data_IF_066608450329
#
_entry.id   IF_066608450329
#
_cell.length_a   1.000
_cell.length_b   1.000
_cell.length_c   1.000
_cell.angle_alpha   90.00
_cell.angle_beta   90.00
_cell.angle_gamma   90.00
#
_symmetry.space_group_name_H-M   'P 1'
#
loop_
_entity.id
_entity.type
_entity.pdbx_description
1 polymer ?
#
# COMPACT_ATOMS: atom_id res chain seq x y z
N UNK A 1 7.20 37.15 18.80
CA UNK A 1 6.00 36.82 18.17
C UNK A 1 5.76 35.44 18.57
N UNK A 2 4.75 34.89 18.84
CA UNK A 2 4.73 33.48 18.98
C UNK A 2 3.39 33.60 18.76
N UNK A 3 2.59 33.28 17.45
CA UNK A 3 1.38 32.35 17.38
C UNK A 3 1.32 31.37 17.77
N UNK A 4 0.28 31.58 18.94
CA UNK A 4 -0.55 30.80 19.77
C UNK A 4 -1.81 31.00 19.64
N UNK A 5 -2.40 30.62 18.41
CA UNK A 5 -3.52 29.70 18.40
C UNK A 5 -3.42 28.11 18.28
N UNK A 6 -3.42 27.87 19.24
CA UNK A 6 -4.28 26.21 19.85
C UNK A 6 -5.11 26.31 19.96
N UNK A 7 -6.28 26.01 18.96
CA UNK A 7 -7.40 25.74 19.07
C UNK A 7 -7.75 24.81 19.88
N UNK A 8 -8.41 25.37 22.01
CA UNK A 8 -8.95 24.55 22.42
C UNK A 8 -9.86 23.78 21.98
N UNK A 9 -9.36 22.36 21.62
CA UNK A 9 -10.04 21.56 21.46
C UNK A 9 -11.07 20.85 22.41
N UNK A 10 -12.61 21.48 22.23
CA UNK A 10 -13.66 20.78 23.27
C UNK A 10 -13.85 19.59 23.97
N UNK A 11 -14.14 19.27 25.19
CA UNK A 11 -14.04 17.60 25.56
C UNK A 11 -15.36 17.72 24.62
N UNK A 12 -16.22 17.91 24.20
CA UNK A 12 -17.60 17.12 23.62
C UNK A 12 -16.76 16.85 22.10
N UNK A 13 -15.91 17.52 21.18
CA UNK A 13 -15.71 17.34 20.41
C UNK A 13 -14.32 15.95 20.69
N UNK A 14 -13.44 15.79 21.59
CA UNK A 14 -13.01 14.43 22.02
C UNK A 14 -13.94 13.41 21.98
N UNK A 15 -14.94 13.28 22.95
CA UNK A 15 -15.82 12.68 22.88
C UNK A 15 -16.36 12.22 21.42
N UNK A 16 -17.08 12.46 20.46
CA UNK A 16 -17.21 12.60 19.07
C UNK A 16 -16.36 12.23 18.64
N UNK A 17 -14.85 12.47 18.34
CA UNK A 17 -13.94 11.67 17.90
C UNK A 17 -13.63 10.36 18.40
N UNK A 18 -13.65 10.46 19.83
CA UNK A 18 -13.69 8.94 19.94
C UNK A 18 -14.84 7.74 19.86
N UNK A 19 -15.73 8.17 19.31
CA UNK A 19 -17.17 7.78 19.13
C UNK A 19 -17.23 7.35 17.64
N UNK A 20 -16.63 8.37 17.04
CA UNK A 20 -16.69 7.93 15.35
C UNK A 20 -15.62 6.91 15.56
N UNK A 21 -14.44 7.06 15.76
CA UNK A 21 -13.40 6.11 15.83
C UNK A 21 -13.59 4.81 15.87
N UNK A 22 -14.32 4.36 17.70
CA UNK A 22 -14.84 3.15 17.90
C UNK A 22 -15.80 2.72 16.93
N UNK A 23 -17.02 3.63 16.14
CA UNK A 23 -18.13 2.93 15.26
C UNK A 23 -17.53 2.58 13.72
N UNK A 24 -16.40 3.03 13.30
CA UNK A 24 -15.09 2.70 12.12
C UNK A 24 -14.42 2.13 12.43
N UNK A 25 -13.79 1.63 13.52
CA UNK A 25 -13.37 0.11 14.20
C UNK A 25 -13.81 -1.11 13.41
N UNK A 26 -12.85 -1.64 12.36
CA UNK A 26 -13.10 -3.09 11.53
C UNK A 26 -13.08 -3.99 12.80
N UNK A 27 -14.08 -4.88 12.68
CA UNK A 27 -13.69 -6.21 13.15
C UNK A 27 -12.40 -6.88 12.51
N UNK A 28 -11.94 -7.66 13.66
CA UNK A 28 -10.75 -8.58 13.59
C UNK A 28 -11.19 -10.07 12.22
N UNK A 29 -12.47 -10.46 12.49
CA UNK A 29 -12.83 -11.30 11.34
C UNK A 29 -13.05 -10.63 9.90
N UNK A 30 -14.00 -9.27 9.93
CA UNK A 30 -13.75 -9.14 8.75
C UNK A 30 -12.05 -8.58 7.84
N UNK A 31 -11.21 -8.00 9.16
CA UNK A 31 -9.78 -8.11 8.58
C UNK A 31 -9.39 -9.42 7.93
N UNK A 32 -9.42 -10.42 9.23
CA UNK A 32 -8.68 -11.60 8.51
C UNK A 32 -9.46 -12.06 7.33
N UNK A 33 -10.53 -12.33 6.95
CA UNK A 33 -11.19 -12.49 6.00
C UNK A 33 -11.43 -11.76 4.59
N UNK A 34 -11.27 -10.49 4.46
CA UNK A 34 -10.43 -9.60 3.71
C UNK A 34 -9.25 -9.94 3.26
N UNK A 35 -8.50 -9.96 4.06
CA UNK A 35 -6.42 -10.38 4.35
C UNK A 35 -6.68 -11.91 3.17
N UNK A 36 -7.41 -12.33 3.73
CA UNK A 36 -7.44 -14.19 2.79
C UNK A 36 -7.59 -14.03 1.73
N UNK A 37 -9.15 -13.43 1.46
CA UNK A 37 -9.69 -13.14 -0.56
C UNK A 37 -8.97 -12.23 -1.11
N UNK A 38 -7.86 -11.42 -0.33
CA UNK A 38 -6.63 -11.06 -1.43
C UNK A 38 -5.94 -10.97 -1.72
N UNK A 39 -5.10 -12.18 -0.63
CA UNK A 39 -4.11 -13.09 -0.81
C UNK A 39 -4.48 -14.21 -1.71
N UNK A 40 -5.63 -14.69 -1.88
CA UNK A 40 -5.67 -16.15 -2.34
C UNK A 40 -6.02 -15.43 -4.43
N UNK A 41 -6.75 -14.32 -4.08
CA UNK A 41 -7.17 -13.25 -5.77
C UNK A 41 -5.48 -13.65 -5.71
N UNK A 42 -4.48 -12.90 -5.52
CA UNK A 42 -3.35 -12.50 -6.15
C UNK A 42 -2.24 -13.68 -6.05
N UNK A 43 -2.80 -15.20 -5.55
CA UNK A 43 -2.17 -16.44 -5.51
C UNK A 43 -3.10 -16.87 -6.91
N UNK A 44 -4.06 -16.76 -6.89
CA UNK A 44 -5.44 -17.07 -8.57
C UNK A 44 -4.77 -16.63 -9.27
N UNK A 45 -4.64 -15.24 -9.36
CA UNK A 45 -4.02 -14.43 -10.77
C UNK A 45 -2.27 -14.82 -10.82
N UNK A 46 -1.84 -15.24 -9.70
CA UNK A 46 -0.51 -15.34 -10.51
C UNK A 46 -0.39 -16.70 -11.07
N UNK A 47 -1.37 -17.53 -10.69
CA UNK A 47 -1.02 -19.56 -11.51
C UNK A 47 -2.15 -19.77 -12.62
N UNK A 48 -3.24 -18.85 -12.58
CA UNK A 48 -4.24 -18.98 -13.23
C UNK A 48 -4.41 -18.28 -13.85
N UNK A 49 -4.42 -16.80 -13.92
CA UNK A 49 -4.45 -15.52 -14.65
C UNK A 49 -5.50 -15.17 -13.87
N UNK A 50 -6.21 -13.65 -14.95
CA UNK A 50 -7.17 -12.83 -14.06
C UNK A 50 -8.33 -13.36 -15.32
N UNK A 51 -9.11 -12.69 -14.93
CA UNK A 51 -10.41 -13.10 -15.59
C UNK A 51 -11.05 -11.36 -16.68
N UNK A 52 -10.41 -11.59 -17.95
CA UNK A 52 -10.20 -10.47 -18.95
C UNK A 52 -11.44 -10.28 -19.44
N UNK A 53 -12.65 -10.62 -18.91
CA UNK A 53 -13.87 -10.36 -19.41
C UNK A 53 -14.24 -9.23 -18.30
N UNK A 54 -13.94 -9.04 -16.91
CA UNK A 54 -14.13 -8.01 -16.23
C UNK A 54 -14.32 -6.51 -16.56
N UNK A 55 -14.99 -6.27 -16.25
CA UNK A 55 -14.94 -4.62 -16.50
C UNK A 55 -14.78 -3.70 -14.98
N UNK A 56 -13.46 -3.30 -15.06
CA UNK A 56 -13.53 -2.25 -13.60
C UNK A 56 -14.54 -0.76 -13.92
N UNK A 57 -15.30 -0.87 -12.49
CA UNK A 57 -16.71 -0.29 -12.48
C UNK A 57 -15.73 0.94 -11.99
N UNK A 58 -15.21 1.31 -10.90
CA UNK A 58 -14.62 2.34 -10.11
C UNK A 58 -13.46 2.96 -11.29
N UNK A 59 -13.80 4.60 -11.14
CA UNK A 59 -12.38 5.35 -11.74
C UNK A 59 -11.20 5.59 -11.25
N UNK A 60 -11.44 5.18 -10.40
CA UNK A 60 -9.94 5.38 -9.15
C UNK A 60 -9.20 4.15 -9.58
N UNK A 61 -9.43 3.00 -9.87
CA UNK A 61 -9.10 1.85 -10.28
C UNK A 61 -8.54 1.62 -11.08
N UNK A 62 -8.89 2.22 -12.25
CA UNK A 62 -8.58 2.12 -13.46
C UNK A 62 -7.12 2.89 -13.88
N UNK A 63 -6.40 3.52 -13.18
CA UNK A 63 -5.32 4.47 -12.97
C UNK A 63 -3.94 3.21 -12.98
N UNK A 64 -4.62 2.03 -12.33
CA UNK A 64 -3.72 0.37 -13.02
C UNK A 64 -3.23 0.42 -14.27
N UNK A 65 -1.92 0.78 -15.03
CA UNK A 65 -1.60 0.80 -16.04
C UNK A 65 -0.97 -0.41 -16.45
N UNK A 66 -1.58 -1.59 -17.18
CA UNK A 66 -0.95 -3.16 -17.43
C UNK A 66 -0.93 -3.56 -16.43
N UNK A 67 -1.13 -3.80 -14.64
CA UNK A 67 -1.08 -4.69 -13.90
C UNK A 67 -0.54 -6.09 -14.40
N UNK A 68 0.53 -6.51 -13.02
CA UNK A 68 0.58 -8.03 -13.42
C UNK A 68 -0.57 -8.95 -13.03
N UNK A 69 -0.84 -9.97 -13.27
CA UNK A 69 -1.92 -10.97 -13.23
C UNK A 69 -2.62 -10.75 -11.81
N UNK A 70 -0.97 -11.20 -10.58
CA UNK A 70 -2.00 -10.75 -9.36
C UNK A 70 -1.96 -9.65 -8.74
N UNK A 71 -1.38 -8.96 -8.92
CA UNK A 71 -2.36 -7.18 -8.91
C UNK A 71 -3.95 -6.94 -9.90
N UNK A 72 -3.70 -7.10 -10.94
CA UNK A 72 -5.31 -6.95 -11.91
C UNK A 72 -6.11 -7.94 -11.03
N UNK A 73 -5.88 -9.23 -10.41
CA UNK A 73 -6.86 -9.95 -9.26
C UNK A 73 -7.58 -9.47 -8.11
N UNK A 74 -6.89 -9.23 -7.61
CA UNK A 74 -6.30 -8.05 -6.56
C UNK A 74 -7.33 -6.81 -6.74
N UNK A 75 -7.14 -6.43 -7.74
CA UNK A 75 -7.81 -4.73 -8.38
C UNK A 75 -8.99 -5.17 -8.46
N UNK A 76 -9.71 -6.61 -9.27
CA UNK A 76 -10.97 -6.56 -9.50
C UNK A 76 -11.71 -7.40 -8.24
N UNK A 77 -11.19 -7.60 -7.39
CA UNK A 77 -12.05 -8.22 -6.34
C UNK A 77 -12.43 -6.64 -5.45
N UNK A 78 -11.47 -6.05 -4.94
CA UNK A 78 -11.54 -4.68 -4.55
C UNK A 78 -12.58 -3.26 -5.44
N UNK A 79 -12.73 -3.78 -6.56
CA UNK A 79 -13.79 -3.30 -7.58
C UNK A 79 -14.98 -3.66 -7.09
N UNK A 80 -15.20 -4.85 -6.97
CA UNK A 80 -16.45 -5.50 -7.05
C UNK A 80 -16.88 -5.53 -5.34
N UNK A 81 -15.76 -4.86 -4.57
CA UNK A 81 -16.36 -4.84 -3.18
C UNK A 81 -16.68 -2.89 -2.68
N UNK A 82 -16.75 -2.71 -3.93
CA UNK A 82 -16.67 -0.80 -3.77
C UNK A 82 -15.35 -0.33 -2.62
N UNK A 83 -14.40 -0.77 -2.70
CA UNK A 83 -13.18 -0.47 -1.62
C UNK A 83 -12.61 1.05 -2.74
N UNK A 84 -12.02 1.72 -2.18
CA UNK A 84 -11.31 2.82 -3.43
C UNK A 84 -9.91 2.26 -3.24
N UNK A 85 -9.07 2.62 -4.12
CA UNK A 85 -7.73 2.75 -4.72
C UNK A 85 -7.24 3.96 -4.02
N UNK A 86 -6.60 4.34 -3.49
CA UNK A 86 -5.57 5.73 -3.43
C UNK A 86 -4.90 5.73 -4.44
N UNK A 87 -4.91 6.95 -4.41
CA UNK A 87 -3.36 6.97 -5.77
C UNK A 87 -2.06 7.22 -5.15
N UNK A 88 -1.77 7.12 -4.21
CA UNK A 88 -0.56 6.76 -3.47
C UNK A 88 -0.70 5.07 -3.58
N UNK A 89 -1.45 4.02 -3.21
CA UNK A 89 -1.20 3.05 -3.39
C UNK A 89 -1.24 2.08 -4.75
N UNK A 90 -2.07 3.11 -5.50
CA UNK A 90 -1.72 3.30 -7.39
C UNK A 90 -0.57 3.20 -7.91
N UNK A 91 0.55 4.20 -7.40
CA UNK A 91 1.87 4.52 -7.60
C UNK A 91 2.86 3.45 -7.04
N UNK A 92 2.66 2.80 -5.94
CA UNK A 92 3.42 1.84 -5.29
C UNK A 92 3.24 0.84 -6.34
N UNK A 93 2.14 0.20 -6.46
CA UNK A 93 1.94 -0.86 -7.50
C UNK A 93 2.76 -0.67 -9.00
N UNK A 94 2.40 0.54 -9.35
CA UNK A 94 3.27 0.72 -10.44
C UNK A 94 4.50 0.79 -10.75
N UNK A 95 5.01 1.27 -9.74
CA UNK A 95 6.96 0.93 -9.25
C UNK A 95 7.21 -0.27 -9.06
N UNK A 96 6.47 -0.73 -8.46
CA UNK A 96 6.70 -2.37 -8.20
C UNK A 96 6.83 -3.34 -9.64
N UNK A 97 5.60 -2.51 -10.62
CA UNK A 97 5.50 -3.46 -12.06
C UNK A 97 7.03 -2.93 -12.75
N UNK A 98 6.53 -1.44 -12.80
CA UNK A 98 8.52 -1.18 -13.38
C UNK A 98 9.47 -2.34 -12.75
N UNK A 99 9.78 -1.82 -11.46
CA UNK A 99 11.25 -2.90 -11.17
C UNK A 99 10.98 -4.31 -11.81
N UNK A 100 9.65 -4.96 -11.89
CA UNK A 100 9.76 -6.35 -11.89
C UNK A 100 9.96 -6.19 -13.64
N UNK A 101 9.64 -5.46 -14.15
CA UNK A 101 10.01 -5.80 -15.74
C UNK A 101 11.60 -5.26 -15.62
N UNK A 102 12.22 -4.51 -15.05
CA UNK A 102 13.87 -4.01 -15.31
C UNK A 102 14.98 -4.99 -14.58
N UNK A 103 14.19 -5.59 -13.72
CA UNK A 103 15.28 -6.51 -12.55
C UNK A 103 15.23 -7.80 -12.77
N UNK A 104 13.65 -8.35 -12.19
CA UNK A 104 13.40 -9.56 -12.06
C UNK A 104 14.04 -10.49 -12.82
N UNK A 105 14.22 -10.57 -14.18
CA UNK A 105 14.92 -11.38 -15.38
C UNK A 105 16.38 -10.85 -15.45
N UNK A 106 16.34 -9.78 -14.95
CA UNK A 106 17.73 -9.59 -15.58
C UNK A 106 18.93 -10.43 -16.01
N UNK A 107 20.12 -10.54 -16.98
CA UNK A 107 21.09 -11.05 -17.23
C UNK A 107 21.91 -11.64 -15.77
N UNK A 108 21.95 -10.85 -15.08
CA UNK A 108 23.39 -10.88 -14.56
C UNK A 108 22.67 -10.92 -13.16
N UNK A 109 23.14 -11.96 -12.26
CA UNK A 109 23.11 -12.35 -11.08
C UNK A 109 22.84 -10.78 -9.88
N UNK A 110 23.79 -10.49 -10.08
CA UNK A 110 23.67 -9.22 -9.17
C UNK A 110 22.74 -7.51 -9.42
N UNK A 111 22.03 -8.06 -10.82
CA UNK A 111 20.89 -7.67 -10.41
C UNK A 111 19.71 -7.88 -10.19
N UNK A 112 19.40 -9.43 -10.22
CA UNK A 112 18.80 -10.22 -10.08
C UNK A 112 18.05 -9.96 -8.16
N UNK A 113 19.80 -10.22 -7.65
CA UNK A 113 19.95 -9.85 -6.23
C UNK A 113 19.43 -8.84 -5.63
N UNK A 114 20.15 -7.63 -6.12
CA UNK A 114 19.36 -6.28 -6.58
C UNK A 114 17.84 -5.81 -6.35
N UNK A 115 17.00 -6.80 -7.01
CA UNK A 115 15.34 -6.78 -7.45
C UNK A 115 15.15 -7.29 -6.01
N UNK A 116 15.38 -8.31 -5.60
CA UNK A 116 14.69 -9.30 -4.59
C UNK A 116 15.05 -8.61 -2.87
N UNK A 117 16.03 -7.75 -2.57
CA UNK A 117 16.26 -6.91 -2.12
C UNK A 117 15.21 -5.82 -1.97
N UNK A 118 15.40 -5.02 -2.60
CA UNK A 118 14.32 -3.76 -3.42
C UNK A 118 12.94 -4.32 -2.78
N UNK A 119 12.52 -5.50 -3.70
CA UNK A 119 11.05 -5.91 -3.22
C UNK A 119 10.75 -6.29 -2.25
N UNK A 120 11.83 -6.90 -0.90
CA UNK A 120 11.36 -7.14 -0.06
C UNK A 120 11.22 -6.22 0.86
N UNK A 121 11.83 -4.70 0.54
CA UNK A 121 11.64 -3.28 1.08
C UNK A 121 10.63 -2.66 0.84
N UNK A 122 10.28 -2.41 -0.57
CA UNK A 122 8.71 -2.23 -0.72
C UNK A 122 7.68 -2.96 -0.34
N UNK A 123 7.73 -4.15 -0.19
CA UNK A 123 6.83 -4.53 0.57
C UNK A 123 6.67 -4.38 2.26
N UNK A 124 7.54 -3.72 2.55
CA UNK A 124 7.55 -3.43 3.94
C UNK A 124 6.67 -1.92 4.12
N UNK A 125 7.61 -1.29 2.73
CA UNK A 125 7.29 0.55 2.77
C UNK A 125 5.32 0.79 2.17
N UNK A 126 4.90 -0.27 1.34
CA UNK A 126 3.34 -1.08 0.98
C UNK A 126 2.36 -1.11 2.78
N UNK A 127 3.06 -2.21 3.15
CA UNK A 127 2.73 -2.48 3.95
C UNK A 127 2.12 -1.07 5.36
N UNK A 128 3.32 -0.48 5.48
CA UNK A 128 3.47 1.29 6.55
C UNK A 128 2.40 1.93 6.14
N UNK A 129 2.42 2.05 4.39
CA UNK A 129 1.57 3.05 3.88
C UNK A 129 -0.22 2.76 3.81
N UNK A 130 -0.72 1.37 3.94
CA UNK A 130 -1.71 0.35 4.10
C UNK A 130 -2.36 0.78 5.79
N UNK A 131 -0.79 0.87 6.45
CA UNK A 131 -1.48 1.24 8.22
C UNK A 131 -1.69 2.13 8.20
N UNK A 132 -1.13 3.21 7.90
CA UNK A 132 -1.16 4.83 7.65
C UNK A 132 -2.53 4.98 7.19
N UNK A 133 -2.98 4.80 6.20
CA UNK A 133 -4.13 4.56 5.35
C UNK A 133 -5.35 4.21 6.49
N UNK A 134 -5.03 3.03 6.95
CA UNK A 134 -6.61 2.61 7.78
C UNK A 134 -6.24 3.27 9.03
N UNK A 135 -5.10 3.96 9.76
CA UNK A 135 -5.04 4.75 10.84
C UNK A 135 -6.03 5.70 10.91
N UNK A 136 -5.50 6.84 9.76
CA UNK A 136 -5.31 8.36 9.43
C UNK A 136 -6.93 7.98 9.02
N UNK A 137 -7.23 7.29 8.02
CA UNK A 137 -9.08 7.49 8.06
C UNK A 137 -10.38 7.86 8.66
N UNK A 138 -9.84 7.99 9.81
CA UNK A 138 -10.83 8.73 10.80
C UNK A 138 -10.65 10.24 11.36
N UNK A 139 -9.73 10.39 11.11
CA UNK A 139 -9.34 12.02 10.79
C UNK A 139 -9.84 13.02 9.35
N UNK A 140 -9.41 11.84 8.45
CA UNK A 140 -10.03 11.95 7.21
C UNK A 140 -11.60 12.54 7.05
N UNK A 141 -12.26 11.41 7.54
CA UNK A 141 -13.89 11.38 7.35
C UNK A 141 -14.97 11.58 8.67
N UNK A 142 -13.97 12.47 9.59
CA UNK A 142 -14.60 12.61 10.93
C UNK A 142 -14.71 14.49 10.63
N UNK A 143 -15.80 14.31 10.84
CA UNK A 143 -16.16 16.31 10.99
C UNK A 143 -17.68 16.25 11.69
N UNK A 144 -18.09 17.52 12.47
CA UNK A 144 -19.05 17.47 13.17
C UNK A 144 -20.72 16.96 13.24
N UNK A 145 -20.74 16.85 11.57
CA UNK A 145 -22.09 16.84 11.67
C UNK A 145 -21.49 15.32 10.37
N UNK A 146 -21.06 14.24 11.38
CA UNK A 146 -20.74 13.09 10.34
C UNK A 146 -22.00 12.28 9.78
N UNK A 147 -22.97 11.78 8.64
CA UNK A 147 -23.64 10.58 8.43
C UNK A 147 -23.33 8.89 8.16
N UNK A 148 -24.23 8.49 8.22
CA UNK A 148 -23.91 6.78 8.12
C UNK A 148 -22.81 6.60 7.37
N UNK A 149 -23.20 7.53 6.02
CA UNK A 149 -22.58 6.95 4.68
C UNK A 149 -20.63 7.42 5.27
N UNK A 150 -20.41 8.50 5.58
CA UNK A 150 -18.95 8.46 6.47
C UNK A 150 -18.59 7.78 7.53
N UNK A 151 -19.49 6.65 7.89
CA UNK A 151 -18.98 5.86 8.82
C UNK A 151 -18.65 4.97 7.97
N UNK A 152 -19.59 4.55 6.88
CA UNK A 152 -19.53 3.26 6.11
C UNK A 152 -18.02 3.42 4.86
N UNK A 153 -17.83 4.93 4.45
CA UNK A 153 -16.26 5.06 3.40
C UNK A 153 -15.52 4.90 4.66
N UNK A 154 -15.43 5.30 5.70
CA UNK A 154 -14.28 5.09 7.15
C UNK A 154 -14.09 3.63 7.22
N UNK A 155 -15.36 3.14 7.10
CA UNK A 155 -15.17 1.56 7.67
C UNK A 155 -14.24 0.67 6.60
N UNK A 156 -14.60 0.87 5.15
CA UNK A 156 -13.87 0.47 3.70
C UNK A 156 -12.88 1.12 3.99
N UNK A 157 -12.68 2.09 4.29
CA UNK A 157 -11.20 2.13 3.95
C UNK A 157 -10.26 1.52 5.19
N UNK A 158 -10.70 1.82 6.40
CA UNK A 158 -9.75 1.32 7.63
C UNK A 158 -10.01 -0.61 7.32
N UNK A 159 -10.84 -1.15 6.67
CA UNK A 159 -10.71 -2.34 6.68
C UNK A 159 -9.83 -2.78 5.77
N UNK A 160 -9.52 -2.10 4.45
CA UNK A 160 -8.92 -2.16 3.23
C UNK A 160 -7.52 -1.92 3.92
N UNK A 161 -7.08 -1.27 4.53
CA UNK A 161 -5.98 -0.28 4.68
C UNK A 161 -5.19 -1.73 5.95
N UNK A 162 -6.18 -2.07 6.89
CA UNK A 162 -5.84 -3.47 8.01
C UNK A 162 -5.48 -4.03 7.13
N UNK A 163 -6.58 -4.76 6.05
CA UNK A 163 -6.03 -5.90 5.08
C UNK A 163 -4.80 -5.81 4.37
N UNK A 164 -4.80 -4.60 3.74
CA UNK A 164 -3.69 -4.61 2.86
C UNK A 164 -2.44 -4.60 3.87
N UNK A 165 -2.32 -3.78 5.16
CA UNK A 165 -0.77 -4.34 5.97
C UNK A 165 -0.59 -5.34 6.41
N UNK A 166 -1.85 -6.28 6.45
CA UNK A 166 -1.58 -7.78 7.05
C UNK A 166 -1.45 -8.31 5.37
N UNK A 167 -1.89 -7.99 4.45
CA UNK A 167 -1.43 -9.16 3.57
C UNK A 167 0.17 -8.36 3.14
N UNK A 168 0.81 -7.29 2.87
CA UNK A 168 2.13 -7.33 2.67
C UNK A 168 3.01 -7.69 3.82
N UNK A 169 2.49 -7.70 4.97
CA UNK A 169 3.36 -7.78 5.83
C UNK A 169 3.64 -9.69 5.64
N UNK A 170 2.53 -10.49 5.22
CA UNK A 170 2.88 -11.38 4.96
C UNK A 170 4.07 -12.20 3.84
N UNK A 171 3.35 -11.19 2.83
CA UNK A 171 4.22 -11.17 1.40
C UNK A 171 5.82 -10.75 2.02
N UNK A 172 6.02 -9.65 2.23
CA UNK A 172 7.61 -9.69 3.04
C UNK A 172 7.98 -10.85 4.03
N UNK A 173 7.41 -11.23 5.18
CA UNK A 173 7.87 -12.73 5.36
C UNK A 173 7.85 -13.87 4.93
N UNK A 174 6.86 -14.22 3.71
CA UNK A 174 7.07 -15.36 2.98
C UNK A 174 8.78 -15.23 2.00
N UNK A 175 8.62 -13.77 0.83
CA UNK A 175 9.99 -13.16 0.41
C UNK A 175 11.23 -13.34 1.26
N UNK A 176 11.15 -13.28 2.43
CA UNK A 176 12.20 -13.44 3.41
C UNK A 176 12.65 -14.59 3.94
N UNK A 177 11.69 -15.55 3.57
CA UNK A 177 11.69 -17.06 4.41
C UNK A 177 12.10 -17.77 2.62
N UNK A 178 11.70 -16.92 1.08
CA UNK A 178 12.59 -18.26 -0.07
C UNK A 178 13.53 -17.24 0.02
N UNK A 179 14.10 -15.85 0.13
CA UNK A 179 15.31 -15.36 -0.22
C UNK A 179 15.98 -14.91 1.17
N UNK A 180 16.37 -15.56 2.47
CA UNK A 180 16.65 -14.78 3.16
C UNK A 180 17.84 -13.29 3.10
N UNK A 181 17.46 -12.01 3.30
CA UNK A 181 18.36 -10.82 2.81
C UNK A 181 19.24 -11.43 3.18
N UNK A 182 20.80 -11.45 2.68
CA UNK A 182 22.13 -12.12 3.14
C UNK A 182 22.71 -10.48 4.20
N UNK A 183 21.83 -9.08 3.62
CA UNK A 183 22.35 -8.15 4.11
C UNK A 183 20.99 -7.82 5.18
N UNK A 184 21.39 -8.22 6.32
CA UNK A 184 20.47 -8.10 7.54
C UNK A 184 20.62 -6.71 8.26
N UNK A 185 18.53 -6.64 8.39
CA UNK A 185 18.66 -6.23 9.84
C UNK A 185 18.60 -4.69 10.22
N UNK A 186 19.60 -4.07 9.46
CA UNK A 186 20.02 -2.69 9.88
C UNK A 186 20.46 -1.70 8.83
N UNK A 187 18.85 -1.48 8.04
CA UNK A 187 18.69 -0.27 7.18
C UNK A 187 17.82 0.59 7.91
N UNK A 188 18.10 1.37 9.02
CA UNK A 188 17.24 2.10 9.44
C UNK A 188 16.41 3.35 8.63
N UNK A 189 15.01 3.39 8.14
CA UNK A 189 14.19 4.13 7.82
C UNK A 189 14.63 5.47 7.51
N UNK A 190 14.75 5.90 6.53
CA UNK A 190 15.37 7.45 6.07
C UNK A 190 14.00 7.90 5.49
N UNK A 191 12.96 8.57 5.66
CA UNK A 191 12.45 8.98 5.35
C UNK A 191 12.61 10.05 4.11
N UNK A 192 12.53 10.01 2.81
CA UNK A 192 13.34 10.38 1.79
C UNK A 192 14.19 10.37 1.22
N UNK A 193 13.75 9.74 -0.19
CA UNK A 193 14.68 9.39 -0.94
C UNK A 193 14.91 10.61 -1.85
N UNK A 194 15.14 11.55 -1.47
CA UNK A 194 15.80 12.69 -2.00
C UNK A 194 17.46 12.56 -1.63
N UNK A 195 17.61 11.57 -0.80
CA UNK A 195 19.16 10.76 -1.67
C UNK A 195 19.12 9.85 -2.68
N UNK A 196 18.56 9.34 -3.04
CA UNK A 196 18.24 8.56 -4.25
C UNK A 196 18.35 9.26 -5.43
N UNK A 197 17.45 10.49 -5.32
CA UNK A 197 17.48 11.43 -6.43
C UNK A 197 18.72 11.59 -6.48
N UNK A 198 19.43 11.92 -5.48
CA UNK A 198 20.70 12.99 -5.35
C UNK A 198 22.14 12.28 -6.11
N UNK A 199 22.37 10.51 -5.72
CA UNK A 199 22.69 10.04 -6.11
C UNK A 199 22.99 9.65 -7.82
N UNK A 200 21.10 9.87 -8.30
CA UNK A 200 20.50 9.90 -9.72
C UNK A 200 20.81 11.20 -9.90
N UNK A 201 21.22 12.52 -9.35
CA UNK A 201 21.22 13.56 -10.19
C UNK A 201 22.90 13.88 -9.86
N UNK A 202 23.61 13.20 -9.09
CA UNK A 202 25.40 13.68 -9.00
C UNK A 202 25.50 12.89 -10.33
N UNK A 203 24.55 12.00 -10.89
CA UNK A 203 24.75 11.74 -12.17
C UNK A 203 25.21 12.12 -13.41
N UNK A 204 26.51 13.14 -13.53
CA UNK A 204 26.99 13.32 -14.27
C UNK A 204 28.07 12.82 -15.53
N UNK A 205 28.18 11.62 -14.63
CA UNK A 205 30.10 11.50 -15.15
C UNK A 205 29.62 9.74 -14.80
N UNK A 206 29.50 9.14 -15.22
CA UNK A 206 29.59 7.49 -15.51
C UNK A 206 28.89 7.29 -17.39
N UNK A 207 30.08 8.09 -17.87
CA UNK A 207 30.50 8.34 -19.30
C UNK A 207 30.87 7.14 -19.90
N UNK A 208 30.27 6.30 -20.26
CA UNK A 208 30.90 4.79 -20.60
C UNK A 208 31.38 5.12 -22.18
N UNK A 209 33.10 5.49 -21.99
CA UNK A 209 34.25 5.69 -23.26
C UNK A 209 34.19 7.24 -23.59
N UNK A 210 35.28 7.99 -22.52
CA UNK A 210 35.86 9.15 -22.60
C UNK A 210 36.70 9.84 -21.74
#
# INVERSE_FOLDING_TARGET
MKDKNEKQISIREIEDRMAFEYKTRPSIFSVIKLSAELMYSAAKGAAWGVDETYKIQREDRKILHEPRPHVQAVNHNLDKKDISLSTEQAENFNIQNTMEDEYKNHPTFEERERFHTKDQKREAAIAERFYHEGKDAPKKFFKEDYTEKDIEECQKERLAGTAGFVCHTFFKAAKNVVRPSVYGVNSDFQFGDELIDVAIRESEQFNFKK
#
